data_IF_056784049814
#
_entry.id   IF_056784049814
#
_cell.length_a   1.000
_cell.length_b   1.000
_cell.length_c   1.000
_cell.angle_alpha   90.00
_cell.angle_beta   90.00
_cell.angle_gamma   90.00
#
_symmetry.space_group_name_H-M   'P 1'
#
loop_
_entity.id
_entity.type
_entity.pdbx_description
1 polymer ?
#
# COMPACT_ATOMS: atom_id res chain seq x y z
N UNK A 1 3.68 -5.59 20.38
CA UNK A 1 3.49 -4.86 18.78
C UNK A 1 1.91 -4.44 19.19
N UNK A 2 1.91 -3.16 19.22
CA UNK A 2 0.58 -2.49 18.85
C UNK A 2 -0.21 -2.98 17.83
N UNK A 3 -1.31 -2.21 17.51
CA UNK A 3 -2.15 -2.86 16.08
C UNK A 3 -1.65 -1.94 14.95
N UNK A 4 -1.66 -2.97 13.87
CA UNK A 4 -0.71 -2.98 13.01
C UNK A 4 0.94 -2.46 13.01
N UNK A 5 1.37 -2.87 13.85
CA UNK A 5 2.92 -2.63 14.10
C UNK A 5 3.99 -4.12 13.57
N UNK A 6 4.75 -4.12 12.71
CA UNK A 6 5.66 -5.05 11.69
C UNK A 6 6.81 -5.09 13.07
N UNK A 7 7.14 -6.49 13.40
CA UNK A 7 8.24 -7.02 14.18
C UNK A 7 9.61 -6.74 13.33
N UNK A 8 9.47 -6.81 12.02
CA UNK A 8 10.21 -6.88 10.82
C UNK A 8 10.05 -6.11 9.75
N UNK A 9 10.52 -4.62 8.95
CA UNK A 9 10.21 -4.32 7.82
C UNK A 9 11.17 -5.23 6.88
N UNK A 10 10.38 -5.14 5.60
CA UNK A 10 10.94 -5.86 4.09
C UNK A 10 12.31 -5.43 3.91
N UNK A 11 13.28 -5.74 3.57
CA UNK A 11 14.20 -5.40 2.75
C UNK A 11 13.98 -5.61 1.23
N UNK A 12 14.00 -3.92 0.53
CA UNK A 12 13.14 -3.73 -0.59
C UNK A 12 13.78 -4.64 -1.79
N UNK A 13 15.17 -5.02 -1.18
CA UNK A 13 15.87 -6.03 -2.03
C UNK A 13 15.54 -7.18 -2.68
N UNK A 14 14.80 -7.85 -1.79
CA UNK A 14 14.29 -8.84 -1.33
C UNK A 14 12.91 -9.46 -2.48
N UNK A 15 11.74 -8.19 -2.39
CA UNK A 15 10.54 -8.53 -3.28
C UNK A 15 10.57 -7.59 -4.49
N UNK A 16 11.24 -6.42 -4.28
CA UNK A 16 10.57 -5.46 -5.72
C UNK A 16 12.23 -6.17 -6.53
N UNK A 17 12.04 -5.94 -7.79
CA UNK A 17 13.34 -6.28 -9.10
C UNK A 17 13.63 -4.93 -9.41
N UNK A 18 14.60 -5.02 -8.57
CA UNK A 18 15.84 -3.85 -8.31
C UNK A 18 16.91 -3.79 -9.75
N UNK A 19 16.99 -2.88 -10.50
CA UNK A 19 18.27 -2.97 -10.97
C UNK A 19 19.46 -1.91 -10.80
N UNK A 20 20.53 -2.23 -11.04
CA UNK A 20 22.06 -1.32 -10.67
C UNK A 20 21.77 -0.23 -11.28
N UNK A 21 22.67 0.70 -10.43
CA UNK A 21 22.90 2.12 -11.21
C UNK A 21 24.52 1.93 -11.37
N UNK A 22 24.75 3.60 -11.50
CA UNK A 22 26.66 3.16 -11.90
C UNK A 22 27.29 3.25 -10.70
N UNK A 23 26.29 4.10 -9.55
CA UNK A 23 27.02 3.63 -7.87
C UNK A 23 26.92 2.24 -7.43
N UNK A 24 27.84 1.78 -6.33
CA UNK A 24 27.09 0.51 -5.76
C UNK A 24 26.28 0.38 -4.80
N UNK A 25 25.83 1.35 -3.80
CA UNK A 25 24.96 1.39 -3.25
C UNK A 25 23.50 2.18 -3.52
N UNK A 26 23.43 2.44 -4.80
CA UNK A 26 21.90 2.89 -5.19
C UNK A 26 21.56 2.00 -6.36
N UNK A 27 20.32 1.36 -6.09
CA UNK A 27 19.27 0.73 -6.95
C UNK A 27 18.25 1.24 -7.04
N UNK A 28 17.62 1.24 -8.98
CA UNK A 28 16.46 1.22 -9.16
C UNK A 28 15.54 0.80 -9.08
N UNK A 29 14.71 0.65 -8.67
CA UNK A 29 13.16 0.06 -8.22
C UNK A 29 12.28 -0.13 -9.82
N UNK A 30 12.57 -1.30 -10.25
CA UNK A 30 11.26 -1.23 -11.45
C UNK A 30 10.28 -1.23 -10.81
N UNK A 31 9.18 -0.11 -11.27
CA UNK A 31 7.68 -0.06 -10.86
C UNK A 31 6.76 -0.31 -12.23
N UNK A 32 5.46 -1.38 -11.91
CA UNK A 32 4.64 -1.30 -12.79
C UNK A 32 3.51 0.16 -13.08
N UNK A 33 3.87 0.31 -14.25
CA UNK A 33 3.08 2.08 -14.61
C UNK A 33 1.38 1.39 -14.28
N UNK A 34 0.69 2.39 -13.46
CA UNK A 34 -0.81 2.91 -13.47
C UNK A 34 -1.56 3.35 -14.56
N UNK A 35 -1.86 2.68 -15.23
CA UNK A 35 -2.42 2.33 -16.38
C UNK A 35 -3.65 3.34 -16.75
N UNK A 36 -4.64 3.93 -15.44
CA UNK A 36 -5.51 4.33 -16.03
C UNK A 36 -5.12 5.32 -14.14
N UNK A 37 -4.89 6.75 -14.36
CA UNK A 37 -5.18 8.17 -13.52
C UNK A 37 -6.38 8.65 -13.11
N UNK A 38 -7.75 7.71 -14.02
CA UNK A 38 -9.08 8.54 -13.70
C UNK A 38 -9.58 7.71 -12.59
N UNK A 39 -9.33 6.00 -13.07
CA UNK A 39 -10.15 5.49 -12.07
C UNK A 39 -9.52 5.38 -10.39
N UNK A 40 -8.14 5.59 -10.83
CA UNK A 40 -7.30 6.28 -9.36
C UNK A 40 -7.72 7.10 -8.61
N UNK A 41 -7.73 8.16 -9.44
CA UNK A 41 -8.59 9.69 -8.88
C UNK A 41 -9.59 9.42 -8.24
N UNK A 42 -10.78 8.75 -9.13
CA UNK A 42 -12.36 8.42 -8.38
C UNK A 42 -11.89 7.38 -7.17
N UNK A 43 -11.24 6.40 -6.97
CA UNK A 43 -10.87 5.51 -6.21
C UNK A 43 -10.71 6.04 -4.79
N UNK A 44 -9.40 7.17 -4.77
CA UNK A 44 -9.29 8.07 -3.79
C UNK A 44 -10.25 9.08 -3.85
N UNK A 45 -10.89 9.81 -4.66
CA UNK A 45 -12.05 10.54 -3.75
C UNK A 45 -12.89 9.62 -3.05
N UNK A 46 -13.34 8.52 -3.25
CA UNK A 46 -14.36 7.81 -2.70
C UNK A 46 -13.97 7.65 -1.22
N UNK A 47 -12.22 6.95 -1.43
CA UNK A 47 -11.66 6.79 0.20
C UNK A 47 -11.66 8.44 1.32
N UNK A 48 -11.34 9.52 -0.02
CA UNK A 48 -11.07 10.80 1.41
C UNK A 48 -13.20 10.69 1.56
N UNK A 49 -13.95 10.53 1.12
CA UNK A 49 -15.69 10.50 1.33
C UNK A 49 -15.41 10.06 2.68
N UNK A 50 -15.31 8.38 2.90
CA UNK A 50 -15.26 7.46 3.55
C UNK A 50 -14.44 8.00 5.02
N UNK A 51 -13.43 8.58 4.84
CA UNK A 51 -12.47 8.90 5.87
C UNK A 51 -13.33 10.61 6.56
N UNK A 52 -14.05 11.44 5.75
CA UNK A 52 -14.48 12.19 5.79
C UNK A 52 -15.79 11.94 6.85
N UNK A 53 -16.36 10.56 6.69
CA UNK A 53 -17.44 9.76 6.75
C UNK A 53 -17.16 9.28 8.83
N UNK A 54 -15.66 8.90 8.68
CA UNK A 54 -15.01 8.36 9.74
C UNK A 54 -16.02 6.60 9.66
N UNK A 55 -15.95 6.21 8.43
CA UNK A 55 -16.59 4.92 7.99
C UNK A 55 -15.27 3.88 8.07
N UNK A 56 -14.00 3.63 9.29
CA UNK A 56 -12.99 2.94 9.18
C UNK A 56 -12.87 1.74 8.21
N UNK A 57 -13.89 0.32 8.44
CA UNK A 57 -14.07 -0.30 7.55
C UNK A 57 -14.02 -0.14 5.91
N UNK A 58 -14.77 0.57 5.36
CA UNK A 58 -14.78 1.12 4.67
C UNK A 58 -13.69 1.53 3.58
N UNK A 59 -13.29 2.45 4.73
CA UNK A 59 -12.01 3.41 4.49
C UNK A 59 -10.34 2.17 4.11
N UNK A 60 -10.80 1.21 5.07
CA UNK A 60 -9.30 -0.04 4.97
C UNK A 60 -9.49 -0.62 3.83
N UNK A 61 -11.05 -1.54 4.19
CA UNK A 61 -11.34 -1.52 2.03
C UNK A 61 -10.88 -0.88 1.05
N UNK A 62 -11.48 0.47 0.98
CA UNK A 62 -10.97 0.91 -0.25
C UNK A 62 -9.67 1.29 -0.72
N UNK A 63 -8.93 1.22 0.60
CA UNK A 63 -7.18 1.80 0.47
C UNK A 63 -6.43 -0.12 0.18
N UNK A 64 -6.99 -0.93 0.54
CA UNK A 64 -6.32 -2.47 0.46
C UNK A 64 -6.98 -2.65 -1.09
N UNK A 65 -8.04 -2.31 -1.83
CA UNK A 65 -8.35 -2.00 -3.36
C UNK A 65 -7.14 -0.86 -4.37
N UNK A 66 -6.65 0.16 -3.86
CA UNK A 66 -5.89 0.77 -4.25
C UNK A 66 -4.64 0.33 -4.33
N UNK A 67 -4.33 -0.48 -3.03
CA UNK A 67 -2.53 -0.82 -2.84
C UNK A 67 -3.33 -2.16 -2.24
N UNK A 68 -2.87 -3.26 -3.28
CA UNK A 68 -3.52 -4.99 -2.62
C UNK A 68 -2.11 -5.28 -2.01
N UNK A 69 -0.86 -4.70 -2.04
CA UNK A 69 -0.29 -5.07 -0.83
C UNK A 69 -0.17 -4.76 0.32
N UNK A 70 -1.24 -3.97 0.39
CA UNK A 70 -1.22 -3.57 1.86
C UNK A 70 -2.30 -4.66 3.02
N UNK A 71 -1.37 -5.35 3.96
CA UNK A 71 -1.88 -6.37 5.03
C UNK A 71 -1.59 -5.65 6.41
N UNK A 72 -2.46 -5.52 6.80
CA UNK A 72 -3.51 -5.21 8.03
C UNK A 72 -2.77 -6.00 9.50
N UNK A 73 -1.75 -6.34 8.97
CA UNK A 73 -1.12 -7.37 10.12
C UNK A 73 -1.45 -6.52 11.69
N UNK A 74 -1.66 -7.64 12.59
CA UNK A 74 -1.95 -7.42 13.95
C UNK A 74 -3.07 -5.95 14.83
N UNK A 75 -4.25 -6.60 12.98
CA UNK A 75 -5.00 -5.20 13.76
C UNK A 75 -6.27 -5.73 13.36
N UNK A 76 -7.12 -5.20 13.97
CA UNK A 76 -8.84 -5.33 13.73
C UNK A 76 -9.27 -5.62 12.29
N UNK A 77 -8.40 -5.21 11.38
CA UNK A 77 -8.45 -4.91 9.99
C UNK A 77 -8.38 -6.30 9.34
N UNK A 78 -7.22 -6.89 9.88
CA UNK A 78 -6.73 -8.44 9.54
C UNK A 78 -8.17 -8.94 9.14
N UNK A 79 -9.92 -9.05 9.53
CA UNK A 79 -10.49 -9.62 8.77
C UNK A 79 -10.95 -9.38 7.62
N UNK A 80 -10.42 -8.08 6.81
CA UNK A 80 -10.80 -7.55 5.77
C UNK A 80 -9.31 -7.98 5.01
N UNK A 81 -8.15 -8.35 5.14
CA UNK A 81 -7.18 -8.99 3.97
C UNK A 81 -7.51 -9.96 3.58
#
# INVERSE_FOLDING_TARGET
LRPGEKLHEVLSNSTLSVCDTKHPKIYKTKFKQVSDLTILNEQISLLLEYANKFDNDKLVRQMKKIVPEFKSINSTFEILD
#
